data_IF_779169320854
#
_entry.id   IF_779169320854
#
_cell.length_a   1.000
_cell.length_b   1.000
_cell.length_c   1.000
_cell.angle_alpha   90.00
_cell.angle_beta   90.00
_cell.angle_gamma   90.00
#
_symmetry.space_group_name_H-M   'P 1'
#
loop_
_entity.id
_entity.type
_entity.pdbx_description
1 polymer ?
#
# COMPACT_ATOMS: atom_id res chain seq x y z
N UNK A 1 12.66 18.50 -5.20
CA UNK A 1 11.76 17.90 -4.34
C UNK A 1 11.43 16.44 -4.90
N UNK A 2 11.71 15.51 -4.88
CA UNK A 2 11.04 14.15 -4.57
C UNK A 2 9.53 13.17 -4.21
N UNK A 3 9.54 12.21 -4.39
CA UNK A 3 8.82 11.42 -3.73
C UNK A 3 8.93 9.79 -4.31
N UNK A 4 8.72 8.42 -3.46
CA UNK A 4 8.98 7.68 -3.62
C UNK A 4 7.63 6.30 -2.98
N UNK A 5 7.06 5.59 -3.39
CA UNK A 5 5.72 5.14 -2.45
C UNK A 5 6.54 3.59 -2.46
N UNK A 6 5.96 2.66 -1.61
CA UNK A 6 6.35 0.97 -1.73
C UNK A 6 4.96 0.60 -0.98
N UNK A 7 4.95 -0.63 -1.43
CA UNK A 7 3.69 -1.66 -0.54
C UNK A 7 2.83 -1.82 -1.46
N UNK A 8 2.08 -2.96 -1.34
CA UNK A 8 0.77 -3.99 -1.80
C UNK A 8 -0.34 -3.96 -1.33
N UNK A 9 -1.28 -3.94 -2.48
CA UNK A 9 -2.17 -3.64 -1.96
C UNK A 9 -3.11 -4.50 -0.40
N UNK A 10 -2.54 -5.80 -0.44
CA UNK A 10 -2.40 -6.54 0.62
C UNK A 10 -1.50 -6.92 1.54
N UNK A 11 -0.48 -5.83 1.40
CA UNK A 11 0.74 -5.90 2.19
C UNK A 11 0.40 -5.05 3.38
N UNK A 12 1.60 -5.32 4.75
CA UNK A 12 0.84 -4.81 5.59
C UNK A 12 0.84 -3.34 6.76
N UNK A 13 1.74 -2.28 5.10
CA UNK A 13 2.05 -1.10 5.20
C UNK A 13 2.24 -0.47 3.63
N UNK A 14 1.24 0.33 3.13
CA UNK A 14 1.99 1.33 2.58
C UNK A 14 3.34 2.35 3.44
N UNK A 15 4.16 2.81 2.45
CA UNK A 15 5.36 3.60 3.03
C UNK A 15 5.29 4.83 1.26
N UNK A 16 5.50 6.20 1.95
CA UNK A 16 5.23 6.94 1.16
C UNK A 16 7.04 7.68 1.86
N UNK A 17 7.88 8.07 1.16
CA UNK A 17 9.16 8.76 1.15
C UNK A 17 9.25 10.10 0.18
N UNK A 18 9.37 11.26 1.39
CA UNK A 18 9.43 12.71 0.35
C UNK A 18 10.70 13.58 0.79
N UNK A 19 11.46 13.63 -0.19
CA UNK A 19 12.97 14.14 -0.53
C UNK A 19 12.81 15.91 -0.47
N UNK A 20 13.44 16.43 0.14
CA UNK A 20 13.93 18.23 -0.81
C UNK A 20 13.12 18.89 0.14
N UNK A 21 11.80 18.58 0.97
CA UNK A 21 11.28 19.00 1.78
C UNK A 21 12.16 20.49 2.50
N UNK A 22 11.77 21.28 2.34
CA UNK A 22 12.26 22.90 3.14
C UNK A 22 11.94 22.25 4.86
N UNK A 23 12.84 22.35 5.65
CA UNK A 23 12.91 22.49 7.23
C UNK A 23 11.75 23.94 7.37
N UNK A 24 11.33 23.79 9.02
CA UNK A 24 10.40 24.78 9.09
C UNK A 24 9.03 24.46 8.78
N UNK A 25 8.60 23.52 7.61
CA UNK A 25 7.43 23.08 7.67
C UNK A 25 6.22 22.49 8.72
N UNK A 26 5.26 23.30 8.97
CA UNK A 26 4.05 22.91 9.56
C UNK A 26 3.34 21.39 8.99
N UNK A 27 3.45 20.38 9.91
CA UNK A 27 2.98 18.99 8.62
C UNK A 27 2.45 18.14 10.62
N UNK A 28 1.51 17.89 10.27
CA UNK A 28 0.63 17.04 11.42
C UNK A 28 -0.12 16.00 10.98
N UNK A 29 -0.18 14.31 11.51
CA UNK A 29 -0.67 13.52 11.10
C UNK A 29 -2.52 13.61 11.15
N UNK A 30 -2.64 14.49 11.37
CA UNK A 30 -4.72 15.48 11.24
C UNK A 30 -4.49 15.59 9.33
N UNK A 31 -4.10 16.45 9.16
CA UNK A 31 -4.17 16.45 7.81
C UNK A 31 -3.76 15.65 6.98
N UNK A 32 -2.97 14.92 6.95
CA UNK A 32 -2.58 13.79 6.39
C UNK A 32 -3.62 12.92 6.41
N UNK A 33 -4.61 12.75 7.10
CA UNK A 33 -6.00 12.30 7.77
C UNK A 33 -7.03 12.52 7.15
N UNK A 34 -7.05 13.79 6.95
CA UNK A 34 -7.73 14.41 6.68
C UNK A 34 -7.67 14.09 4.68
N UNK A 35 -6.90 14.17 4.22
CA UNK A 35 -6.42 13.63 3.09
C UNK A 35 -6.92 12.42 2.97
N UNK A 36 -6.78 11.27 3.50
CA UNK A 36 -6.87 10.09 3.14
C UNK A 36 -8.89 9.76 3.11
N UNK A 37 -9.00 10.71 4.60
CA UNK A 37 -10.84 10.35 4.26
C UNK A 37 -11.41 10.63 3.35
N UNK A 38 -10.60 12.15 2.87
CA UNK A 38 -11.37 12.56 0.92
C UNK A 38 -10.77 11.42 -0.09
N UNK A 39 -10.25 10.52 -0.17
CA UNK A 39 -10.02 9.62 -1.14
C UNK A 39 -11.13 8.61 -0.81
N UNK A 40 -11.83 8.62 0.45
CA UNK A 40 -12.63 7.29 0.43
C UNK A 40 -14.22 8.16 -0.04
N UNK A 41 -14.41 9.36 -0.72
CA UNK A 41 -15.75 9.99 -0.92
C UNK A 41 -15.93 9.56 -1.84
N UNK A 42 -17.02 9.74 -2.69
CA UNK A 42 -17.79 9.23 -4.06
C UNK A 42 -18.99 8.41 -3.80
N UNK A 43 -19.84 8.66 -5.36
CA UNK A 43 -20.97 7.55 -5.04
C UNK A 43 -20.40 6.41 -5.79
N UNK A 44 -20.94 5.35 -5.39
CA UNK A 44 -20.33 3.95 -5.96
C UNK A 44 -18.64 3.18 -5.65
N UNK A 45 -18.11 4.03 -4.49
CA UNK A 45 -17.38 3.24 -3.59
C UNK A 45 -17.29 2.12 -3.41
N UNK A 46 -16.28 0.87 -3.24
CA UNK A 46 -16.76 -0.11 -2.85
C UNK A 46 -16.74 -0.41 -1.31
N UNK A 47 -17.33 -1.18 -0.66
CA UNK A 47 -17.62 -1.81 0.40
C UNK A 47 -16.18 -1.62 1.56
N UNK A 48 -14.76 -1.77 0.63
CA UNK A 48 -13.92 -2.23 1.43
C UNK A 48 -13.35 -0.96 1.94
N UNK A 49 -13.69 0.47 1.33
CA UNK A 49 -13.17 1.74 1.76
C UNK A 49 -13.88 2.29 2.49
N UNK A 50 -15.27 1.72 2.98
CA UNK A 50 -16.14 2.21 4.20
C UNK A 50 -15.19 1.40 5.44
N UNK A 51 -14.94 0.62 5.54
CA UNK A 51 -13.99 -0.07 6.81
C UNK A 51 -12.44 -0.46 6.92
N UNK A 52 -11.58 0.34 6.11
CA UNK A 52 -10.81 0.45 5.99
C UNK A 52 -9.89 1.56 6.79
N UNK A 53 -9.47 1.14 7.83
CA UNK A 53 -8.92 2.38 9.02
C UNK A 53 -7.57 2.63 9.10
N UNK A 54 -7.13 2.81 7.89
CA UNK A 54 -5.78 3.87 7.78
C UNK A 54 -5.32 4.38 8.73
N UNK A 55 -4.20 3.73 9.24
CA UNK A 55 -3.78 4.21 10.17
C UNK A 55 -2.20 4.61 10.13
N UNK A 56 -2.35 6.20 9.95
CA UNK A 56 -1.16 6.83 9.56
C UNK A 56 0.17 7.20 10.45
N UNK A 57 1.14 6.59 10.27
CA UNK A 57 2.40 7.47 11.28
C UNK A 57 3.65 7.95 10.93
N UNK A 58 4.04 8.54 11.29
CA UNK A 58 5.44 9.14 10.26
C UNK A 58 6.15 8.55 11.39
N UNK A 59 7.46 8.23 10.69
CA UNK A 59 8.23 7.84 11.12
C UNK A 59 9.63 8.43 10.89
N UNK A 60 10.18 9.83 10.27
CA UNK A 60 11.46 10.52 10.49
C UNK A 60 10.68 11.43 10.02
N UNK A 61 11.63 12.65 9.93
CA UNK A 61 11.72 14.11 9.14
C UNK A 61 10.91 15.05 9.89
N UNK A 62 10.16 14.58 10.56
CA UNK A 62 9.19 16.02 11.22
C UNK A 62 9.63 15.40 12.81
N UNK A 63 9.50 17.21 13.76
CA UNK A 63 9.89 17.08 14.94
C UNK A 63 8.71 17.93 15.76
N UNK A 64 7.91 17.76 16.36
CA UNK A 64 7.19 18.38 16.68
C UNK A 64 6.18 19.01 15.90
N UNK A 65 5.80 18.75 15.17
CA UNK A 65 5.29 18.76 14.05
C UNK A 65 5.40 20.03 13.35
N UNK A 66 6.80 20.02 13.07
CA UNK A 66 7.69 20.84 11.96
C UNK A 66 8.86 19.45 11.13
N UNK A 67 8.69 20.26 9.89
CA UNK A 67 9.80 19.57 8.80
C UNK A 67 10.78 19.77 9.40
N UNK A 68 12.16 18.90 9.12
CA UNK A 68 13.71 19.01 9.73
C UNK A 68 14.42 19.32 8.46
N UNK A 69 13.86 19.48 7.29
CA UNK A 69 14.54 19.24 5.99
C UNK A 69 15.14 18.22 5.46
N UNK A 70 15.06 16.84 6.58
CA UNK A 70 15.52 15.52 5.60
C UNK A 70 13.92 15.17 5.16
N UNK A 71 14.70 13.85 4.53
CA UNK A 71 13.67 12.76 3.94
C UNK A 71 12.31 12.67 5.24
N UNK A 72 11.37 12.74 5.01
CA UNK A 72 10.18 12.76 5.62
C UNK A 72 9.28 11.27 5.09
N UNK A 73 9.39 10.19 6.18
CA UNK A 73 9.05 8.80 5.49
C UNK A 73 7.47 9.00 6.46
N UNK A 74 6.42 8.24 5.89
CA UNK A 74 5.13 8.06 6.20
C UNK A 74 4.50 6.42 6.08
N UNK A 75 4.05 6.04 7.08
CA UNK A 75 3.51 4.37 6.51
C UNK A 75 1.64 4.90 6.92
N UNK A 76 1.51 4.26 5.82
CA UNK A 76 -0.07 3.67 6.53
C UNK A 76 -0.53 2.68 5.96
N UNK A 77 -0.95 1.92 7.36
CA UNK A 77 -1.43 1.00 8.00
C UNK A 77 -2.60 -0.08 7.21
N UNK A 78 -2.47 -1.36 7.18
CA UNK A 78 -3.51 -2.50 6.57
C UNK A 78 -4.43 -2.83 7.20
N UNK A 79 -5.91 -2.27 7.46
CA UNK A 79 -5.81 -3.46 8.83
C UNK A 79 -6.37 -4.19 8.93
N UNK A 80 -6.76 -4.77 7.15
CA UNK A 80 -7.11 -6.31 6.66
C UNK A 80 -5.80 -7.31 6.28
N UNK A 81 -4.23 -6.38 7.05
CA UNK A 81 -3.31 -7.53 7.28
C UNK A 81 -3.41 -9.01 7.50
N UNK A 82 -3.77 -8.95 8.67
CA UNK A 82 -4.31 -10.27 9.49
C UNK A 82 -5.28 -11.28 8.32
N UNK A 83 -5.40 -11.04 7.31
CA UNK A 83 -6.05 -12.21 6.47
C UNK A 83 -5.18 -12.83 5.53
N UNK A 84 -4.05 -11.42 5.33
CA UNK A 84 -3.09 -11.56 4.28
C UNK A 84 -1.66 -12.06 4.70
N UNK A 85 -1.79 -12.11 6.18
CA UNK A 85 -0.39 -12.54 6.76
C UNK A 85 0.51 -13.48 5.78
N UNK A 86 -0.15 -14.29 5.66
CA UNK A 86 1.05 -15.78 5.29
C UNK A 86 0.87 -15.60 3.99
N UNK A 87 -0.36 -15.08 3.00
CA UNK A 87 -0.06 -15.48 1.42
C UNK A 87 0.73 -14.01 0.79
N UNK A 88 1.09 -13.22 1.61
CA UNK A 88 1.71 -12.13 1.59
C UNK A 88 2.93 -12.30 2.64
N UNK A 89 3.46 -13.04 3.27
CA UNK A 89 4.22 -12.91 4.03
C UNK A 89 5.63 -12.86 2.87
N UNK A 90 6.56 -11.34 3.33
CA UNK A 90 7.61 -11.24 3.21
C UNK A 90 8.69 -11.94 3.38
N UNK A 91 8.49 -13.16 4.23
CA UNK A 91 9.46 -14.42 4.93
C UNK A 91 9.36 -15.31 4.16
N UNK A 92 9.79 -16.80 3.60
CA UNK A 92 9.46 -18.18 3.08
C UNK A 92 9.06 -18.86 4.63
N UNK A 93 7.75 -18.90 3.89
CA UNK A 93 6.91 -19.78 4.35
C UNK A 93 6.55 -21.73 3.89
N UNK A 94 6.68 -22.61 5.13
CA UNK A 94 6.61 -23.67 4.38
C UNK A 94 4.92 -24.00 3.36
N UNK A 95 5.10 -24.46 2.44
CA UNK A 95 4.28 -24.76 1.40
C UNK A 95 3.08 -25.55 2.10
N UNK A 96 3.10 -26.23 3.36
CA UNK A 96 2.14 -26.76 3.92
C UNK A 96 1.04 -25.82 4.16
N UNK A 97 1.29 -24.61 4.76
CA UNK A 97 0.55 -23.88 5.04
C UNK A 97 -0.18 -22.91 4.44
N UNK A 98 0.05 -22.93 3.13
CA UNK A 98 -0.70 -22.07 1.73
C UNK A 98 -0.90 -23.12 1.39
N UNK A 99 -0.89 -24.41 1.62
CA UNK A 99 -1.64 -25.65 1.09
C UNK A 99 -3.04 -25.22 0.56
N UNK A 100 -4.21 -25.91 -0.11
CA UNK A 100 -5.49 -25.28 0.04
C UNK A 100 -5.64 -24.13 0.62
N UNK A 101 -5.30 -23.56 0.92
CA UNK A 101 -5.39 -21.69 1.31
C UNK A 101 -6.66 -20.92 -0.24
N UNK A 102 -7.48 -21.35 0.03
CA UNK A 102 -8.34 -20.58 -1.17
C UNK A 102 -7.70 -18.70 -1.55
N UNK A 103 -6.98 -18.06 -0.41
CA UNK A 103 -6.53 -17.25 -1.12
C UNK A 103 -5.09 -17.36 -1.55
N UNK A 104 -4.66 -17.74 -1.78
CA UNK A 104 -3.36 -18.10 -1.72
C UNK A 104 -3.25 -19.36 -3.76
N UNK A 105 -4.76 -19.40 -4.13
CA UNK A 105 -4.92 -20.01 -5.27
C UNK A 105 -4.22 -19.17 -6.34
N UNK A 106 -3.40 -19.42 -7.42
CA UNK A 106 -3.07 -18.53 -8.51
C UNK A 106 -4.06 -17.81 -9.42
N UNK A 107 -3.80 -16.98 -9.63
CA UNK A 107 -4.54 -15.97 -10.85
C UNK A 107 -3.86 -16.16 -11.89
N UNK A 108 -4.33 -16.94 -12.71
CA UNK A 108 -4.01 -16.74 -13.51
C UNK A 108 -4.99 -16.47 -15.23
N UNK A 109 -6.06 -15.55 -14.84
CA UNK A 109 -7.17 -14.86 -15.64
C UNK A 109 -6.81 -13.53 -15.91
N UNK A 110 -5.63 -12.48 -16.72
CA UNK A 110 -5.75 -11.36 -16.33
C UNK A 110 -7.20 -10.22 -17.08
N UNK A 111 -6.95 -9.63 -16.02
CA UNK A 111 -8.15 -8.94 -16.61
C UNK A 111 -8.09 -7.85 -17.46
N UNK A 112 -8.87 -7.77 -18.30
CA UNK A 112 -8.80 -6.70 -19.76
C UNK A 112 -8.43 -5.19 -18.96
N UNK A 113 -7.85 -4.80 -19.46
CA UNK A 113 -7.14 -3.05 -19.09
C UNK A 113 -6.91 -3.13 -17.48
N UNK A 114 -6.62 -3.89 -16.84
CA UNK A 114 -5.59 -3.77 -16.02
C UNK A 114 -4.11 -4.11 -16.46
N UNK A 115 -2.90 -4.05 -15.46
CA UNK A 115 -1.54 -4.62 -15.98
C UNK A 115 -1.40 -6.10 -15.64
N UNK A 116 -2.07 -7.03 -15.04
CA UNK A 116 -2.20 -8.66 -15.07
C UNK A 116 -1.28 -9.43 -16.02
N UNK A 117 -1.75 -8.88 -17.52
CA UNK A 117 -1.12 -9.69 -18.68
C UNK A 117 -0.23 -9.32 -19.47
N UNK A 118 0.47 -7.73 -19.11
CA UNK A 118 1.51 -7.11 -19.63
C UNK A 118 2.60 -7.57 -18.36
N UNK A 119 1.99 -7.11 -17.27
CA UNK A 119 2.99 -7.59 -16.08
C UNK A 119 3.43 -9.36 -15.57
N UNK A 120 3.30 -9.99 -16.08
CA UNK A 120 3.00 -11.45 -16.04
C UNK A 120 4.00 -11.79 -17.09
N UNK A 121 3.67 -10.96 -18.27
CA UNK A 121 4.91 -11.40 -19.32
C UNK A 121 6.17 -11.00 -19.08
N UNK A 122 6.08 -9.58 -18.57
CA UNK A 122 7.50 -8.29 -18.59
C UNK A 122 8.04 -9.34 -17.43
N UNK A 123 7.32 -9.73 -16.51
CA UNK A 123 8.53 -10.18 -15.29
C UNK A 123 8.08 -11.89 -15.36
N UNK A 124 7.76 -12.64 -15.67
CA UNK A 124 7.71 -14.00 -16.41
C UNK A 124 7.12 -14.97 -14.85
N UNK A 125 5.59 -14.01 -14.58
CA UNK A 125 4.97 -14.53 -13.37
C UNK A 125 3.83 -15.55 -14.19
N UNK A 126 3.25 -16.98 -13.70
CA UNK A 126 2.60 -17.13 -14.07
C UNK A 126 1.50 -17.07 -13.25
N UNK A 127 1.35 -16.41 -11.90
CA UNK A 127 0.33 -15.35 -10.98
C UNK A 127 0.03 -14.29 -11.41
N UNK A 128 -0.71 -13.74 -11.23
CA UNK A 128 -0.72 -12.21 -11.33
C UNK A 128 -1.05 -11.78 -10.41
N UNK A 129 -1.24 -12.27 -9.19
CA UNK A 129 -0.79 -11.98 -7.55
C UNK A 129 0.07 -10.86 -7.48
N UNK A 130 1.93 -11.09 -7.54
CA UNK A 130 2.86 -9.72 -7.56
C UNK A 130 2.74 -8.83 -8.32
N UNK A 131 1.61 -8.96 -9.50
CA UNK A 131 1.49 -7.74 -10.60
C UNK A 131 0.40 -6.66 -10.00
N UNK A 132 -0.94 -7.33 -9.61
CA UNK A 132 -2.05 -6.98 -9.24
C UNK A 132 -1.95 -6.53 -7.48
N UNK A 133 -1.18 -6.57 -6.56
CA UNK A 133 -0.68 -6.48 -5.84
C UNK A 133 -0.15 -4.77 -5.68
N UNK A 134 0.64 -4.85 -6.57
CA UNK A 134 1.29 -3.18 -6.50
C UNK A 134 0.54 -2.38 -7.38
N UNK A 135 -0.12 -2.64 -8.58
CA UNK A 135 -0.70 -2.20 -9.76
C UNK A 135 -2.03 -1.56 -8.96
N UNK A 136 -2.64 -2.05 -7.85
CA UNK A 136 -3.70 -1.55 -7.51
C UNK A 136 -3.61 -0.63 -6.92
N UNK A 137 -4.80 0.68 -6.88
CA UNK A 137 -5.03 1.92 -7.05
C UNK A 137 -4.99 2.33 -5.71
N UNK A 138 -4.93 0.72 -4.78
CA UNK A 138 -4.28 1.52 -3.14
C UNK A 138 -3.00 2.20 -2.72
N UNK A 139 -1.88 2.28 -3.82
CA UNK A 139 -1.14 2.86 -3.80
C UNK A 139 -0.99 4.12 -3.71
N UNK A 140 -2.63 4.70 -4.61
CA UNK A 140 -2.70 6.16 -4.25
C UNK A 140 -3.27 6.68 -2.88
N UNK A 141 -3.32 6.01 -1.45
CA UNK A 141 -3.08 6.01 -0.67
C UNK A 141 -1.55 6.61 0.07
N UNK A 142 -0.61 6.20 -0.69
CA UNK A 142 1.02 6.62 -0.23
C UNK A 142 1.05 7.93 -1.27
#
# INVERSE_FOLDING_TARGET
>A
MRWLTAGESHGPVLTAIVEGLPAHIQISTKEINEDLARRRLGAGRGARQSFEADQIRILGGIRLGISQGGPIAVEVGNSEWPKWEKVMSADPIDPAEIFGLARNAPLSRPRPGHADMVGMQKYDFDDARPILERASARETAA
#
